data_IF_772206610153
#
_entry.id   IF_772206610153
#
_cell.length_a   1.000
_cell.length_b   1.000
_cell.length_c   1.000
_cell.angle_alpha   90.00
_cell.angle_beta   90.00
_cell.angle_gamma   90.00
#
_symmetry.space_group_name_H-M   'P 1'
#
loop_
_entity.id
_entity.type
_entity.pdbx_description
1 polymer ?
#
# COMPACT_ATOMS: atom_id res chain seq x y z
N UNK A 1 -6.91 -19.46 4.92
CA UNK A 1 -6.59 -18.13 5.89
C UNK A 1 -5.06 -17.77 5.12
N UNK A 2 -5.44 -16.51 4.52
CA UNK A 2 -4.17 -15.77 4.17
C UNK A 2 -3.73 -14.62 4.88
N UNK A 3 -2.83 -14.18 5.06
CA UNK A 3 -2.57 -13.00 5.92
C UNK A 3 -1.71 -11.96 4.59
N UNK A 4 -2.06 -10.83 4.31
CA UNK A 4 -1.50 -10.07 3.27
C UNK A 4 -0.53 -8.64 4.35
N UNK A 5 0.19 -8.49 2.89
CA UNK A 5 1.11 -7.52 3.55
C UNK A 5 1.15 -6.36 2.61
N UNK A 6 1.04 -5.10 2.89
CA UNK A 6 1.14 -3.94 2.30
C UNK A 6 1.87 -2.65 2.79
N UNK A 7 3.00 -2.14 2.25
CA UNK A 7 3.95 -0.96 2.67
C UNK A 7 3.31 -0.06 1.36
N UNK A 8 2.54 1.07 1.54
CA UNK A 8 2.15 2.04 0.36
C UNK A 8 3.15 3.21 0.55
N UNK A 9 3.09 3.99 -0.58
CA UNK A 9 3.95 5.71 -0.54
C UNK A 9 3.95 6.60 0.47
N UNK A 10 2.85 6.32 0.60
CA UNK A 10 2.42 7.40 2.38
C UNK A 10 3.12 7.00 3.44
N UNK A 11 4.21 5.79 3.29
CA UNK A 11 5.34 5.48 4.50
C UNK A 11 5.04 5.59 6.01
N UNK A 12 3.10 5.48 6.14
CA UNK A 12 2.51 5.51 7.74
C UNK A 12 2.85 4.07 7.86
N UNK A 13 3.17 3.39 7.60
CA UNK A 13 3.44 1.65 8.31
C UNK A 13 3.58 1.08 7.09
N UNK A 14 3.17 -0.64 7.76
CA UNK A 14 3.37 -1.60 7.35
C UNK A 14 1.68 -2.41 7.70
N UNK A 15 1.24 -2.28 6.62
CA UNK A 15 -0.56 -2.97 6.41
C UNK A 15 -0.65 -4.18 6.61
N UNK A 16 -1.47 -4.93 7.54
CA UNK A 16 -1.35 -6.39 7.87
C UNK A 16 -3.03 -6.61 7.55
N UNK A 17 -3.27 -7.71 6.68
CA UNK A 17 -4.68 -8.50 6.91
C UNK A 17 -4.45 -10.11 6.65
N UNK A 18 -5.85 -10.41 7.59
CA UNK A 18 -5.10 -11.61 7.64
C UNK A 18 -6.93 -12.20 7.22
N UNK A 19 -6.84 -12.86 6.39
CA UNK A 19 -8.50 -12.87 5.57
C UNK A 19 -8.23 -14.31 5.65
N UNK A 20 -9.75 -15.07 5.81
CA UNK A 20 -10.61 -15.92 5.11
C UNK A 20 -10.94 -16.07 4.06
N UNK A 21 -10.42 -16.93 2.77
CA UNK A 21 -11.34 -16.74 1.70
C UNK A 21 -12.10 -18.44 1.54
N UNK A 22 -13.16 -18.36 0.90
CA UNK A 22 -14.15 -19.73 0.31
C UNK A 22 -14.44 -19.07 -1.03
N UNK A 23 -14.93 -20.12 -1.16
CA UNK A 23 -15.59 -20.74 -2.81
C UNK A 23 -16.47 -20.89 -2.32
N UNK A 24 -18.08 -20.48 -2.71
CA UNK A 24 -19.60 -20.59 -2.74
C UNK A 24 -19.82 -20.08 -4.05
N UNK A 25 -20.78 -21.63 -4.32
CA UNK A 25 -21.36 -21.41 -5.56
C UNK A 25 -20.44 -20.82 -6.73
N UNK A 26 -19.24 -21.42 -6.93
CA UNK A 26 -17.95 -20.95 -7.52
C UNK A 26 -17.86 -19.00 -7.49
N UNK A 27 -18.34 -19.14 -6.29
CA UNK A 27 -18.01 -17.08 -6.22
C UNK A 27 -17.02 -17.64 -5.23
N UNK A 28 -16.40 -16.49 -4.82
CA UNK A 28 -15.33 -15.98 -3.92
C UNK A 28 -16.19 -15.11 -2.74
N UNK A 29 -15.45 -16.17 -1.52
CA UNK A 29 -16.04 -15.02 -0.32
C UNK A 29 -14.59 -14.52 0.56
N UNK A 30 -14.61 -13.26 1.31
CA UNK A 30 -13.58 -13.24 2.16
C UNK A 30 -14.15 -12.99 3.76
N UNK A 31 -13.47 -13.09 4.70
CA UNK A 31 -14.25 -12.60 5.83
C UNK A 31 -12.59 -12.11 6.44
N UNK A 32 -12.62 -10.14 6.58
CA UNK A 32 -11.56 -10.21 7.62
C UNK A 32 -11.04 -10.69 8.65
N UNK A 33 -10.30 -11.35 9.29
CA UNK A 33 -9.98 -11.96 11.01
C UNK A 33 -9.75 -10.97 11.37
N UNK A 34 -8.59 -10.66 10.96
CA UNK A 34 -7.92 -9.18 11.91
C UNK A 34 -6.69 -8.39 10.99
N UNK A 35 -6.87 -6.98 11.29
CA UNK A 35 -5.91 -5.68 10.45
C UNK A 35 -4.94 -4.95 11.34
N UNK A 36 -4.25 -4.82 10.84
CA UNK A 36 -3.60 -3.94 11.95
C UNK A 36 -2.48 -3.09 10.78
N UNK A 37 -1.91 -1.74 11.29
CA UNK A 37 -1.25 -0.76 10.86
C UNK A 37 0.05 -1.33 11.85
N UNK A 38 1.27 -1.43 11.31
CA UNK A 38 2.53 -1.20 12.31
C UNK A 38 2.99 0.03 11.95
N UNK A 39 2.75 0.94 12.55
CA UNK A 39 3.37 2.42 11.99
C UNK A 39 4.89 2.16 11.89
N UNK A 40 6.03 2.90 11.21
CA UNK A 40 7.49 2.75 10.77
C UNK A 40 7.74 3.98 12.00
N UNK A 41 9.26 3.64 12.73
CA UNK A 41 9.58 4.66 13.03
C UNK A 41 9.65 5.72 12.48
N UNK A 42 10.34 7.11 12.67
CA UNK A 42 10.92 8.14 11.47
C UNK A 42 12.28 7.57 11.38
N UNK A 43 13.16 6.83 11.84
CA UNK A 43 14.10 6.17 11.21
C UNK A 43 14.00 5.14 10.23
N UNK A 44 12.93 4.61 10.58
CA UNK A 44 12.41 3.42 9.11
C UNK A 44 11.74 4.50 7.96
N UNK A 45 10.96 5.17 7.92
CA UNK A 45 10.60 6.10 7.13
C UNK A 45 11.70 6.74 6.50
N UNK A 46 12.35 7.06 7.52
CA UNK A 46 13.62 8.25 6.71
C UNK A 46 14.56 7.02 5.91
N UNK A 47 14.86 6.23 6.48
CA UNK A 47 16.12 5.42 5.72
C UNK A 47 15.02 4.62 3.98
N UNK A 48 14.02 4.26 4.16
CA UNK A 48 13.14 3.72 3.12
C UNK A 48 12.58 4.81 2.07
N UNK A 49 12.50 6.27 2.52
CA UNK A 49 12.42 7.63 1.51
C UNK A 49 13.27 7.82 0.99
N UNK A 50 14.93 7.67 1.74
CA UNK A 50 15.92 8.25 1.00
C UNK A 50 16.76 6.65 0.03
N UNK A 51 16.08 5.34 0.27
CA UNK A 51 17.01 4.63 -0.79
C UNK A 51 16.86 4.91 -2.18
N UNK A 52 15.97 5.60 -2.92
CA UNK A 52 16.32 5.76 -4.44
C UNK A 52 17.69 6.66 -4.41
N UNK A 53 17.83 6.74 -3.90
CA UNK A 53 19.16 8.14 -3.92
C UNK A 53 20.58 7.46 -3.28
N UNK A 54 20.50 6.37 -2.35
CA UNK A 54 21.70 5.67 -2.02
C UNK A 54 22.69 5.35 -2.89
N UNK A 55 23.62 4.82 -1.98
CA UNK A 55 24.57 4.02 -3.05
C UNK A 55 23.87 2.54 -2.94
N UNK A 56 24.20 1.62 -4.14
CA UNK A 56 23.66 0.48 -4.31
C UNK A 56 23.86 -0.69 -3.36
N UNK A 57 25.16 -0.83 -2.45
CA UNK A 57 25.22 -0.91 -1.01
C UNK A 57 24.61 -0.44 -0.18
N UNK A 58 24.35 0.64 0.34
CA UNK A 58 23.00 1.42 1.14
C UNK A 58 21.59 1.02 0.76
N UNK A 59 21.26 0.69 -0.43
CA UNK A 59 20.40 0.34 -1.10
C UNK A 59 20.09 -1.34 -0.24
N UNK A 60 20.85 -2.08 -0.65
CA UNK A 60 20.55 -3.41 -0.24
C UNK A 60 20.85 -3.40 1.19
N UNK A 61 21.57 -2.68 2.04
CA UNK A 61 21.51 -2.59 3.23
C UNK A 61 20.06 -2.30 3.92
N UNK A 62 19.47 -1.40 3.54
CA UNK A 62 17.78 -0.88 3.51
C UNK A 62 17.23 -2.00 2.71
N UNK A 63 16.79 -2.58 2.13
CA UNK A 63 16.56 -3.88 1.75
C UNK A 63 16.22 -4.69 2.98
N UNK A 64 17.46 -5.45 3.29
CA UNK A 64 17.96 -6.63 4.11
C UNK A 64 17.17 -5.90 5.58
N UNK A 65 17.38 -4.71 5.85
CA UNK A 65 16.51 -4.19 7.19
C UNK A 65 15.17 -4.46 6.93
N UNK A 66 14.69 -3.69 6.10
CA UNK A 66 13.15 -3.76 5.73
C UNK A 66 12.18 -5.40 6.00
N UNK A 67 13.13 -6.60 5.19
CA UNK A 67 13.11 -7.60 5.02
C UNK A 67 12.66 -8.29 6.55
N UNK A 68 13.71 -8.01 7.38
CA UNK A 68 13.42 -8.40 8.47
C UNK A 68 12.76 -7.48 9.43
N UNK A 69 12.61 -6.34 9.21
CA UNK A 69 11.41 -5.52 9.84
C UNK A 69 10.06 -6.35 9.49
N UNK A 70 9.66 -6.77 8.38
CA UNK A 70 8.57 -7.47 7.67
C UNK A 70 8.21 -8.90 8.37
N UNK A 71 9.86 -9.27 8.49
CA UNK A 71 9.23 -10.35 9.14
C UNK A 71 9.41 -10.85 10.49
N UNK A 72 9.83 -10.20 11.37
CA UNK A 72 9.85 -9.56 12.51
C UNK A 72 7.83 -9.40 12.79
N UNK A 73 7.98 -8.51 12.24
CA UNK A 73 6.38 -7.94 12.24
C UNK A 73 5.03 -8.90 12.03
N UNK A 74 5.33 -9.80 11.02
CA UNK A 74 4.45 -10.69 10.68
C UNK A 74 4.64 -11.88 12.22
N UNK A 75 5.77 -12.37 12.23
CA UNK A 75 6.12 -12.93 13.27
C UNK A 75 4.88 -12.84 14.51
N UNK A 76 5.30 -11.47 15.15
CA UNK A 76 4.54 -11.23 16.26
C UNK A 76 3.01 -10.72 15.91
N UNK A 77 2.45 -10.45 15.00
CA UNK A 77 0.88 -10.71 14.27
C UNK A 77 0.39 -11.85 14.40
N UNK A 78 1.09 -12.63 13.58
CA UNK A 78 0.04 -14.11 14.20
C UNK A 78 0.13 -14.54 15.22
N UNK A 79 1.19 -14.68 16.38
CA UNK A 79 1.47 -14.69 17.67
C UNK A 79 0.05 -14.44 18.76
N UNK A 80 0.06 -13.35 17.84
CA UNK A 80 -1.41 -12.67 18.34
C UNK A 80 -2.95 -12.30 17.70
N UNK A 81 -2.73 -13.49 16.77
CA UNK A 81 -3.72 -13.18 15.67
C UNK A 81 -4.88 -14.52 16.26
N UNK A 82 -4.43 -15.56 16.59
CA UNK A 82 -5.26 -16.91 17.58
C UNK A 82 -5.48 -17.38 16.12
N UNK A 83 -4.87 -17.38 14.58
CA UNK A 83 -5.28 -17.80 13.53
C UNK A 83 -4.19 -17.85 13.08
N UNK A 84 -3.53 -19.48 12.58
CA UNK A 84 -2.29 -19.52 11.45
C UNK A 84 -2.54 -19.16 10.27
N UNK A 85 -1.99 -18.44 9.21
CA UNK A 85 -2.08 -18.27 7.92
C UNK A 85 -1.55 -19.71 7.22
N UNK A 86 -1.87 -20.18 5.86
CA UNK A 86 -1.69 -20.99 5.15
C UNK A 86 -0.70 -20.58 3.99
N UNK A 87 -0.81 -18.90 3.75
CA UNK A 87 0.28 -18.72 3.06
C UNK A 87 0.06 -16.89 3.57
N UNK A 88 1.19 -16.37 3.02
CA UNK A 88 1.29 -15.27 3.13
C UNK A 88 1.64 -14.38 1.82
N UNK A 89 1.18 -13.43 1.61
CA UNK A 89 1.85 -12.37 0.50
C UNK A 89 1.86 -11.36 0.53
N UNK A 90 2.49 -10.79 -0.14
CA UNK A 90 3.66 -8.88 0.43
C UNK A 90 3.92 -8.54 -1.17
N UNK A 91 3.40 -7.32 -1.08
CA UNK A 91 3.32 -6.36 -2.22
C UNK A 91 5.21 -5.97 -1.73
N UNK A 92 5.88 -6.01 -0.88
CA UNK A 92 6.59 -4.81 -0.35
C UNK A 92 6.40 -3.39 -0.43
N UNK A 93 7.66 -3.18 -0.67
CA UNK A 93 7.26 -1.41 -0.90
C UNK A 93 8.26 -0.64 -2.11
N UNK A 94 7.56 -0.24 -2.43
CA UNK A 94 7.98 0.38 -3.96
C UNK A 94 8.53 1.46 -4.20
N UNK A 95 10.18 1.22 -4.51
CA UNK A 95 11.52 2.13 -4.95
C UNK A 95 11.36 2.52 -6.23
N UNK A 96 11.35 1.94 -7.23
CA UNK A 96 11.27 2.38 -8.55
C UNK A 96 9.94 1.18 -9.21
N UNK A 97 9.87 2.11 -10.27
CA UNK A 97 8.68 1.58 -11.43
C UNK A 97 8.40 2.14 -12.33
N UNK A 98 9.07 1.78 -14.00
CA UNK A 98 9.45 2.68 -14.90
C UNK A 98 9.19 1.50 -16.08
N UNK A 99 8.14 0.78 -15.90
CA UNK A 99 7.90 -0.61 -16.84
C UNK A 99 8.10 0.10 -18.58
N UNK A 100 8.40 1.59 -18.96
CA UNK A 100 8.08 1.78 -20.06
C UNK A 100 10.09 1.52 -20.31
N UNK A 101 10.83 1.46 -19.11
CA UNK A 101 12.19 0.86 -19.51
C UNK A 101 12.36 -0.41 -19.03
N UNK A 102 11.03 -1.89 -18.78
CA UNK A 102 11.54 -2.88 -18.62
C UNK A 102 11.71 -3.15 -16.88
N UNK A 103 11.67 -1.80 -16.25
CA UNK A 103 11.97 -2.44 -14.73
C UNK A 103 10.97 -1.99 -13.77
N UNK A 104 10.86 -2.36 -12.38
CA UNK A 104 10.09 -2.52 -11.38
C UNK A 104 11.16 -2.81 -10.28
N UNK A 105 10.88 -2.04 -9.35
CA UNK A 105 11.57 -2.70 -8.04
C UNK A 105 10.65 -2.73 -6.63
N UNK A 106 10.23 -3.35 -5.97
CA UNK A 106 9.88 -3.66 -4.81
C UNK A 106 10.44 -3.86 -3.60
N UNK A 107 10.76 -3.50 -2.32
CA UNK A 107 12.06 -4.01 -1.98
C UNK A 107 11.27 -4.89 -0.78
N UNK A 108 11.85 -6.12 -0.46
CA UNK A 108 11.70 -7.10 0.70
C UNK A 108 11.94 -7.99 0.40
N UNK A 109 12.93 -8.83 0.55
CA UNK A 109 13.89 -10.25 0.16
C UNK A 109 13.07 -11.27 1.31
N UNK A 110 12.07 -11.78 -0.33
CA UNK A 110 11.40 -13.54 0.65
C UNK A 110 12.36 -14.38 1.16
N UNK A 111 13.52 -14.29 0.66
CA UNK A 111 14.82 -15.47 1.58
C UNK A 111 15.24 -15.11 2.83
N UNK A 112 14.73 -13.93 3.04
CA UNK A 112 14.96 -13.11 4.21
C UNK A 112 13.75 -13.82 5.80
N UNK A 113 12.50 -12.95 4.63
CA UNK A 113 11.25 -12.32 5.44
C UNK A 113 10.88 -14.27 5.78
N UNK A 114 11.09 -15.25 4.96
CA UNK A 114 10.59 -16.42 5.19
C UNK A 114 11.24 -17.54 6.33
N UNK A 115 12.41 -16.80 6.56
CA UNK A 115 13.34 -17.67 7.74
C UNK A 115 12.24 -16.95 9.50
N UNK A 116 11.35 -16.18 9.42
CA UNK A 116 10.48 -15.39 10.40
C UNK A 116 9.00 -17.33 10.97
N UNK A 117 8.75 -17.53 9.70
CA UNK A 117 7.71 -18.14 9.46
C UNK A 117 7.71 -19.52 8.97
N UNK A 118 7.02 -20.44 9.37
CA UNK A 118 6.90 -21.80 8.79
C UNK A 118 5.71 -21.85 7.88
N UNK A 119 5.28 -20.27 7.45
CA UNK A 119 4.36 -20.59 6.34
C UNK A 119 4.94 -19.85 4.64
N UNK A 120 4.65 -20.45 3.53
CA UNK A 120 4.84 -20.33 2.33
C UNK A 120 4.65 -18.92 1.98
N UNK A 121 5.50 -17.75 1.51
CA UNK A 121 5.47 -16.42 1.06
C UNK A 121 5.03 -16.49 -0.83
N UNK A 122 4.48 -15.71 -1.17
CA UNK A 122 4.17 -15.31 -2.33
C UNK A 122 4.72 -13.74 -2.78
N UNK A 123 5.42 -13.33 -3.40
CA UNK A 123 6.12 -11.51 -3.71
C UNK A 123 6.39 -11.75 -4.77
N UNK A 124 6.48 -10.13 -5.09
CA UNK A 124 6.85 -9.65 -6.12
C UNK A 124 6.23 -9.84 -7.82
N UNK A 125 5.18 -9.79 -7.58
CA UNK A 125 3.76 -9.63 -8.43
C UNK A 125 3.94 -8.63 -9.73
N UNK A 126 4.91 -7.57 -9.58
CA UNK A 126 5.12 -7.16 -10.76
C UNK A 126 6.25 -7.35 -12.03
N UNK A 127 7.52 -7.76 -11.25
CA UNK A 127 8.69 -8.06 -12.11
C UNK A 127 8.19 -8.73 -13.54
N UNK A 128 7.40 -10.03 -13.21
CA UNK A 128 6.69 -10.67 -13.96
C UNK A 128 6.27 -10.48 -15.44
N UNK A 129 5.45 -9.37 -15.00
CA UNK A 129 4.30 -8.97 -16.33
C UNK A 129 5.20 -7.55 -16.16
N UNK A 130 6.08 -7.00 -15.77
CA UNK A 130 6.68 -5.66 -16.47
C UNK A 130 7.79 -6.75 -17.73
N UNK A 131 8.17 -7.70 -17.37
CA UNK A 131 9.35 -8.59 -17.78
C UNK A 131 9.05 -8.82 -18.89
N UNK A 132 7.48 -9.06 -19.44
CA UNK A 132 6.28 -9.58 -20.80
C UNK A 132 5.90 -8.41 -21.65
N UNK A 133 6.39 -6.89 -21.17
CA UNK A 133 5.92 -5.89 -21.68
C UNK A 133 4.54 -5.24 -21.07
N UNK A 134 4.13 -5.77 -19.75
CA UNK A 134 3.18 -5.10 -18.83
C UNK A 134 3.46 -3.81 -18.21
N UNK A 135 2.74 -3.46 -17.72
CA UNK A 135 2.83 -2.21 -16.33
C UNK A 135 2.92 -3.00 -15.69
N UNK A 136 2.65 -3.90 -14.78
CA UNK A 136 3.17 -4.00 -13.24
C UNK A 136 2.23 -3.48 -12.86
N UNK A 137 1.06 -3.06 -13.20
CA UNK A 137 0.22 -2.63 -12.56
C UNK A 137 -1.40 -1.86 -13.17
N UNK A 138 -2.65 -1.60 -12.86
CA UNK A 138 -2.88 -2.45 -11.17
C UNK A 138 -3.02 -3.70 -11.00
N UNK A 139 -2.84 -3.51 -9.15
CA UNK A 139 -3.35 -4.98 -9.02
C UNK A 139 -4.46 -5.15 -8.54
N UNK A 140 -4.57 -4.01 -7.58
CA UNK A 140 -5.98 -3.88 -6.79
C UNK A 140 -7.65 -4.30 -7.92
N UNK A 141 -7.71 -3.73 -9.05
CA UNK A 141 -8.69 -3.91 -10.10
C UNK A 141 -9.23 -5.68 -9.85
N UNK A 142 -7.95 -6.21 -10.36
CA UNK A 142 -8.04 -7.62 -9.95
C UNK A 142 -9.06 -8.23 -8.65
N UNK A 143 -8.57 -8.07 -7.59
CA UNK A 143 -9.34 -8.05 -6.15
C UNK A 143 -10.47 -8.18 -5.91
N UNK A 144 -10.43 -6.47 -6.94
CA UNK A 144 -11.82 -5.71 -6.75
C UNK A 144 -12.61 -6.86 -7.52
N UNK A 145 -12.47 -6.56 -8.61
CA UNK A 145 -13.25 -7.81 -9.80
C UNK A 145 -13.67 -9.41 -9.22
N UNK A 146 -12.60 -9.58 -8.82
CA UNK A 146 -13.05 -11.36 -8.00
C UNK A 146 -14.09 -11.19 -6.78
N UNK A 147 -13.78 -10.20 -5.74
CA UNK A 147 -14.54 -9.96 -4.60
C UNK A 147 -15.43 -9.46 -4.68
N UNK A 148 -16.17 -8.37 -5.44
CA UNK A 148 -17.17 -7.62 -5.64
C UNK A 148 -17.44 -7.43 -6.89
N UNK A 149 -17.21 -7.69 -7.55
CA UNK A 149 -18.12 -8.03 -9.11
C UNK A 149 -17.29 -7.08 -10.05
N UNK A 150 -17.50 -7.25 -11.22
CA UNK A 150 -17.07 -6.72 -12.64
C UNK A 150 -17.80 -5.69 -13.25
N UNK A 151 -19.06 -5.46 -12.66
CA UNK A 151 -19.96 -4.00 -12.97
C UNK A 151 -19.92 -3.12 -11.87
N UNK A 152 -19.03 -2.89 -10.91
CA UNK A 152 -18.83 -1.66 -9.68
C UNK A 152 -17.39 -1.04 -10.48
N UNK A 153 -17.60 0.46 -9.69
CA UNK A 153 -16.55 1.08 -9.85
C UNK A 153 -16.44 1.26 -8.34
N UNK A 154 -14.98 1.44 -8.49
CA UNK A 154 -13.84 1.83 -7.21
C UNK A 154 -13.19 3.08 -7.43
N UNK A 155 -13.88 4.02 -6.05
CA UNK A 155 -13.01 4.85 -5.78
C UNK A 155 -12.04 4.84 -4.71
N UNK A 156 -10.92 4.97 -5.01
CA UNK A 156 -9.22 4.75 -3.71
C UNK A 156 -9.21 6.22 -3.74
N UNK A 157 -10.03 6.76 -2.08
CA UNK A 157 -9.26 7.76 -1.37
C UNK A 157 -7.77 7.96 -1.29
N UNK A 158 -6.99 7.52 -1.61
CA UNK A 158 -5.43 7.28 -0.75
C UNK A 158 -4.71 8.73 -0.35
N UNK A 159 -3.43 8.74 -0.66
CA UNK A 159 -2.28 9.84 -1.00
C UNK A 159 -3.09 10.66 -2.43
N UNK A 160 -2.98 9.95 -3.93
CA UNK A 160 -3.70 10.09 -5.10
C UNK A 160 -5.05 9.13 -4.68
N UNK A 161 -6.37 10.23 -5.25
CA UNK A 161 -7.52 9.55 -5.87
C UNK A 161 -7.28 8.72 -6.77
N UNK A 162 -7.81 7.96 -7.23
CA UNK A 162 -7.97 6.60 -8.36
C UNK A 162 -9.18 6.25 -8.52
N UNK A 163 -9.58 5.87 -9.49
CA UNK A 163 -11.11 5.31 -10.16
C UNK A 163 -10.33 4.29 -10.95
N UNK A 164 -11.39 3.06 -10.06
CA UNK A 164 -11.35 1.82 -11.27
C UNK A 164 -12.19 1.12 -11.54
N UNK A 165 -12.58 0.43 -13.22
CA UNK A 165 -13.51 -0.13 -13.34
C UNK A 165 -13.44 -0.96 -14.15
N UNK A 166 -13.59 -2.28 -14.06
CA UNK A 166 -13.51 -3.29 -15.02
C UNK A 166 -12.02 -3.57 -14.91
N UNK A 167 -11.14 -3.34 -16.15
CA UNK A 167 -9.98 -3.72 -16.41
C UNK A 167 -9.23 -2.22 -16.47
N UNK A 168 -9.96 -0.78 -16.52
CA UNK A 168 -9.41 0.43 -16.46
C UNK A 168 -9.07 0.79 -15.71
N UNK A 169 -7.97 1.20 -14.84
CA UNK A 169 -7.79 2.24 -13.59
C UNK A 169 -6.69 3.61 -13.99
N UNK A 170 -7.00 4.55 -13.38
CA UNK A 170 -6.37 5.87 -13.76
C UNK A 170 -6.24 6.50 -12.73
N UNK A 171 -5.46 7.60 -12.03
CA UNK A 171 -5.64 8.80 -10.98
C UNK A 171 -6.49 9.77 -11.38
N UNK A 172 -7.02 10.38 -10.43
CA UNK A 172 -8.07 11.10 -10.51
C UNK A 172 -7.61 12.62 -10.52
N UNK A 173 -6.65 12.78 -8.63
CA UNK A 173 -5.76 13.86 -8.89
C UNK A 173 -5.38 13.20 -7.04
N UNK A 174 -4.18 14.54 -6.91
CA UNK A 174 -3.76 14.18 -5.72
C UNK A 174 -4.97 14.54 -4.32
N UNK A 175 -5.14 13.60 -3.00
CA UNK A 175 -5.82 13.80 -3.04
C UNK A 175 -5.09 14.22 -0.92
N UNK A 176 -5.33 13.50 -0.52
CA UNK A 176 -4.47 12.87 1.20
C UNK A 176 -3.04 13.44 1.21
N UNK A 177 -2.39 13.75 0.26
CA UNK A 177 -1.11 14.19 0.06
C UNK A 177 -1.37 15.59 0.50
N UNK A 178 -1.91 15.99 -0.40
CA UNK A 178 -2.18 17.89 -0.53
C UNK A 178 -2.78 18.02 0.97
N UNK A 179 -3.95 17.14 1.18
CA UNK A 179 -4.75 17.53 2.71
C UNK A 179 -3.53 17.45 3.84
N UNK A 180 -3.01 16.73 3.56
CA UNK A 180 -1.73 16.19 4.57
C UNK A 180 -0.67 17.45 4.87
N UNK A 181 -0.33 17.30 3.85
CA UNK A 181 0.48 19.27 4.00
C UNK A 181 -0.48 20.67 4.32
N UNK A 182 -1.45 21.02 3.78
CA UNK A 182 -2.49 22.01 4.66
C UNK A 182 -2.29 21.64 5.66
N UNK A 183 -2.97 20.26 6.55
CA UNK A 183 -2.84 20.07 7.81
C UNK A 183 -1.88 20.77 8.98
N UNK A 184 -0.51 20.10 7.96
CA UNK A 184 0.91 20.31 8.70
C UNK A 184 1.39 22.33 8.65
N UNK A 185 0.63 22.62 7.70
CA UNK A 185 1.18 24.20 7.19
C UNK A 185 0.26 24.67 8.53
N UNK A 186 -1.16 24.34 8.58
CA UNK A 186 -2.00 24.85 9.48
C UNK A 186 -1.66 24.79 10.85
N UNK A 187 -1.04 23.66 11.55
CA UNK A 187 -0.69 23.25 13.06
C UNK A 187 0.47 22.56 12.31
N UNK A 188 2.07 23.13 13.16
CA UNK A 188 3.39 22.46 12.74
C UNK A 188 3.06 21.05 13.55
N UNK A 189 3.32 19.82 13.22
CA UNK A 189 3.39 18.53 13.65
C UNK A 189 1.92 17.89 13.59
N UNK A 190 1.07 18.11 13.02
CA UNK A 190 0.46 17.40 12.60
C UNK A 190 0.59 16.45 11.41
N UNK A 191 0.65 15.31 11.18
CA UNK A 191 0.15 14.75 10.22
C UNK A 191 -0.75 14.41 9.27
N UNK A 192 -1.83 14.61 9.42
CA UNK A 192 -3.14 14.60 9.01
C UNK A 192 -4.23 15.36 9.90
N UNK A 193 -5.21 16.16 9.32
CA UNK A 193 -6.49 16.36 9.97
C UNK A 193 -7.58 15.36 9.98
N UNK A 194 -7.46 14.79 11.47
CA UNK A 194 -7.68 13.81 12.29
C UNK A 194 -9.50 14.08 12.49
N UNK A 195 -10.14 12.85 11.63
CA UNK A 195 -11.33 12.97 11.54
C UNK A 195 -12.12 14.46 10.74
N UNK A 196 -11.62 15.43 9.98
CA UNK A 196 -11.52 15.92 9.30
C UNK A 196 -12.03 17.26 10.13
N UNK A 197 -11.34 17.26 11.41
CA UNK A 197 -12.07 19.07 12.29
C UNK A 197 -11.82 19.92 11.88
N UNK A 198 -10.60 20.17 11.33
CA UNK A 198 -9.88 21.29 11.08
C UNK A 198 -10.71 22.03 9.77
N UNK A 199 -10.91 21.13 8.67
CA UNK A 199 -11.71 21.36 7.53
C UNK A 199 -13.27 21.84 8.17
N UNK A 200 -13.74 21.02 8.75
CA UNK A 200 -15.61 21.16 9.22
C UNK A 200 -15.14 22.64 9.87
N UNK A 201 -13.93 22.91 10.89
CA UNK A 201 -14.21 24.16 11.67
C UNK A 201 -14.04 25.62 11.00
N UNK A 202 -13.63 25.04 9.15
CA UNK A 202 -13.07 26.14 7.78
C UNK A 202 -14.60 27.03 7.44
N UNK A 203 -14.10 27.56 6.38
CA UNK A 203 -14.88 29.22 5.93
C UNK A 203 -15.17 28.61 4.66
N UNK A 204 -15.92 28.46 4.00
CA UNK A 204 -15.84 27.99 2.28
C UNK A 204 -15.54 29.54 1.62
N UNK A 205 -14.36 29.29 0.80
CA UNK A 205 -14.16 30.54 0.08
C UNK A 205 -14.45 30.28 -0.92
N UNK A 206 -15.78 30.98 -1.63
CA UNK A 206 -16.21 30.40 -2.97
C UNK A 206 -15.34 30.95 -4.54
N UNK A 207 -14.60 32.32 -4.42
CA UNK A 207 -13.37 32.64 -5.19
C UNK A 207 -12.38 31.56 -5.03
N UNK A 208 -12.20 31.37 -4.27
CA UNK A 208 -11.04 29.68 -4.27
C UNK A 208 -11.89 28.77 -5.13
N UNK A 209 -12.85 28.56 -4.41
CA UNK A 209 -13.26 27.59 -4.91
C UNK A 209 -13.47 27.13 -6.32
N UNK A 210 -13.64 28.33 -7.06
CA UNK A 210 -14.44 29.05 -8.67
C UNK A 210 -12.93 28.39 -8.65
N UNK A 211 -11.92 29.17 -8.79
CA UNK A 211 -10.50 28.96 -9.21
C UNK A 211 -10.02 27.37 -9.26
N UNK A 212 -10.29 27.11 -8.01
CA UNK A 212 -9.86 25.51 -8.01
C UNK A 212 -10.18 24.57 -9.82
N UNK A 213 -12.19 24.51 -9.94
CA UNK A 213 -12.84 24.02 -10.41
C UNK A 213 -12.28 24.29 -11.94
N UNK A 214 -11.65 25.36 -12.20
CA UNK A 214 -11.08 25.62 -13.69
C UNK A 214 -9.51 24.80 -13.78
N UNK A 215 -8.82 24.09 -12.47
CA UNK A 215 -7.49 23.51 -12.98
C UNK A 215 -8.48 22.04 -13.29
N UNK A 216 -7.99 21.85 -14.76
CA UNK A 216 -7.93 20.53 -15.53
C UNK A 216 -7.09 19.98 -15.25
#
# INVERSE_FOLDING_TARGET
VVLGLMSGTSLDGLDLALCRFTILDGHWQYELLKAETVAYSDVQETTIRNLPYTSAESFWKGQVLFSHFCGETVRKFIATSGEKPSLISSHGHTIFHNPSEGYTCQIGLGEIMVTYTECPWVMDFRTRDVARGGQGAPLVPMGEKVLFGADKMFLNLGGIANISSGESAFDVCPFNQILNLLAAEYQPGLAFDAEGKIAAGGVLHPDLLSKLNYLD
#
